data_IF_323319229200
#
_entry.id   IF_323319229200
#
_cell.length_a   1.000
_cell.length_b   1.000
_cell.length_c   1.000
_cell.angle_alpha   90.00
_cell.angle_beta   90.00
_cell.angle_gamma   90.00
#
_symmetry.space_group_name_H-M   'P 1'
#
loop_
_entity.id
_entity.type
_entity.pdbx_description
1 polymer ?
#
# COMPACT_ATOMS: atom_id res chain seq x y z
N UNK A 1 3.84 16.57 13.86
CA UNK A 1 2.53 15.55 13.17
C UNK A 1 3.01 15.10 12.26
N UNK A 2 2.63 13.93 12.01
CA UNK A 2 3.39 13.00 10.75
C UNK A 2 2.03 13.35 10.38
N UNK A 3 2.23 13.93 8.85
CA UNK A 3 1.26 14.03 7.93
C UNK A 3 0.62 13.12 7.04
N UNK A 4 -0.76 12.63 6.88
CA UNK A 4 -0.72 11.73 6.50
C UNK A 4 -0.43 11.68 4.87
N UNK A 5 0.27 10.52 4.45
CA UNK A 5 0.42 10.34 2.59
C UNK A 5 -0.71 10.79 1.95
N UNK A 6 -1.85 10.66 2.17
CA UNK A 6 -2.91 11.64 1.12
C UNK A 6 -3.84 11.03 2.25
N UNK A 7 -5.46 12.35 1.87
CA UNK A 7 -6.75 11.18 2.37
C UNK A 7 -7.52 10.99 1.05
N UNK A 8 -8.63 10.55 1.67
CA UNK A 8 -9.72 10.40 0.31
C UNK A 8 -9.50 9.11 -0.62
N UNK A 9 -9.31 9.57 -1.95
CA UNK A 9 -9.29 8.04 -2.77
C UNK A 9 -7.90 7.74 -3.27
N UNK A 10 -7.58 6.31 -2.63
CA UNK A 10 -6.29 6.15 -3.29
C UNK A 10 -6.74 4.66 -4.44
N UNK A 11 -6.42 4.56 -5.58
CA UNK A 11 -6.75 3.56 -6.60
C UNK A 11 -5.65 2.50 -6.72
N UNK A 12 -6.03 1.38 -6.41
CA UNK A 12 -5.30 0.33 -6.80
C UNK A 12 -5.32 -0.03 -8.55
N UNK A 13 -4.58 0.29 -9.12
CA UNK A 13 -4.46 0.77 -10.51
C UNK A 13 -4.37 -0.46 -11.04
N UNK A 14 -4.94 -1.54 -12.29
CA UNK A 14 -4.99 -1.87 -12.89
C UNK A 14 -3.68 -2.29 -13.73
N UNK A 15 -3.03 -2.86 -14.34
CA UNK A 15 -1.97 -3.02 -15.11
C UNK A 15 -2.55 -3.75 -16.46
N UNK A 16 -3.00 -2.78 -17.59
CA UNK A 16 -2.86 -3.51 -18.69
C UNK A 16 -2.01 -4.13 -19.07
N UNK A 17 -2.75 -5.19 -19.83
CA UNK A 17 -1.94 -6.51 -20.89
C UNK A 17 -2.10 -6.55 -21.80
N UNK A 18 -1.10 -6.81 -23.20
CA UNK A 18 -1.95 -7.37 -24.08
C UNK A 18 -1.20 -9.15 -24.04
N UNK A 19 -0.80 -9.65 -25.40
CA UNK A 19 -0.48 -11.01 -25.32
C UNK A 19 1.02 -11.26 -25.49
N UNK A 20 1.35 -9.62 -25.89
CA UNK A 20 3.25 -9.19 -26.63
C UNK A 20 3.93 -8.66 -24.49
N UNK A 21 2.63 -8.28 -24.01
CA UNK A 21 3.36 -7.62 -22.94
C UNK A 21 2.58 -6.59 -22.00
N UNK A 22 3.34 -5.96 -21.61
CA UNK A 22 2.76 -4.45 -20.71
C UNK A 22 2.35 -3.61 -21.95
N UNK A 23 0.30 -3.34 -21.56
CA UNK A 23 -0.25 -1.89 -22.82
C UNK A 23 0.43 -0.76 -21.70
N UNK A 24 1.44 0.09 -22.48
CA UNK A 24 1.69 1.23 -21.46
C UNK A 24 1.09 2.29 -22.31
N UNK A 25 0.57 2.25 -23.51
CA UNK A 25 -0.45 3.46 -23.85
C UNK A 25 -1.72 3.58 -23.31
N UNK A 26 -2.22 2.14 -23.19
CA UNK A 26 -3.50 1.90 -22.09
C UNK A 26 -2.87 2.37 -20.55
N UNK A 27 -2.05 2.42 -19.69
CA UNK A 27 -1.66 2.31 -18.77
C UNK A 27 -1.97 4.03 -18.70
N UNK A 28 -0.82 4.65 -19.56
CA UNK A 28 -0.64 6.10 -19.47
C UNK A 28 -2.58 6.66 -19.91
N UNK A 29 -2.90 6.51 -20.44
CA UNK A 29 -4.56 6.89 -20.31
C UNK A 29 -5.32 6.82 -19.10
N UNK A 30 -4.96 5.50 -18.78
CA UNK A 30 -5.59 4.98 -17.02
C UNK A 30 -5.21 6.05 -16.13
N UNK A 31 -3.99 6.47 -15.89
CA UNK A 31 -3.47 7.73 -14.99
C UNK A 31 -4.29 8.97 -15.46
N UNK A 32 -3.79 8.87 -16.18
CA UNK A 32 -4.80 10.68 -16.96
C UNK A 32 -6.02 10.82 -16.49
N UNK A 33 -7.03 9.52 -16.92
CA UNK A 33 -8.24 9.39 -16.27
C UNK A 33 -8.30 9.32 -15.22
N UNK A 34 -7.49 8.79 -13.92
CA UNK A 34 -8.05 9.05 -12.59
C UNK A 34 -7.65 10.36 -12.52
N UNK A 35 -6.59 10.62 -12.45
CA UNK A 35 -6.08 12.57 -11.61
C UNK A 35 -6.95 13.17 -12.14
N UNK A 36 -7.22 13.04 -13.62
CA UNK A 36 -8.83 14.44 -14.28
C UNK A 36 -10.27 13.78 -13.37
N UNK A 37 -10.23 12.63 -13.00
CA UNK A 37 -11.37 12.13 -11.73
C UNK A 37 -11.46 12.56 -10.38
N UNK A 38 -10.56 13.13 -10.28
CA UNK A 38 -9.87 13.29 -8.80
C UNK A 38 -9.59 12.60 -8.19
N UNK A 39 -8.69 11.39 -8.28
CA UNK A 39 -8.64 10.28 -7.31
C UNK A 39 -7.12 11.12 -6.37
N UNK A 40 -6.91 10.93 -5.65
CA UNK A 40 -6.24 11.50 -4.42
C UNK A 40 -4.62 11.02 -4.51
N UNK A 41 -4.29 9.35 -4.46
CA UNK A 41 -3.38 9.01 -4.90
C UNK A 41 -3.29 7.87 -5.95
N UNK A 42 -2.34 7.31 -6.58
CA UNK A 42 -1.94 5.63 -7.48
C UNK A 42 -1.30 4.82 -6.67
N UNK A 43 -1.86 3.70 -6.75
CA UNK A 43 -1.27 2.56 -5.94
C UNK A 43 -1.07 1.38 -7.17
N UNK A 44 0.17 1.32 -7.23
CA UNK A 44 1.13 0.29 -8.45
C UNK A 44 1.32 -0.88 -8.33
N UNK A 45 1.53 -1.67 -9.02
CA UNK A 45 1.98 -2.88 -8.52
C UNK A 45 1.71 -3.55 -7.76
N UNK A 46 0.24 -3.26 -6.80
CA UNK A 46 -0.43 -4.15 -6.16
C UNK A 46 -1.15 -5.68 -6.23
N UNK A 47 -2.34 -5.89 -5.80
CA UNK A 47 -3.12 -6.47 -5.92
C UNK A 47 -3.49 -7.06 -7.36
N UNK A 48 -4.37 -5.74 -7.20
CA UNK A 48 -5.43 -5.36 -8.58
C UNK A 48 -4.25 -5.32 -9.67
N UNK A 49 -3.18 -4.65 -9.68
CA UNK A 49 -2.27 -4.24 -10.34
C UNK A 49 -1.37 -5.73 -10.89
N UNK A 50 -1.83 -6.82 -10.24
CA UNK A 50 -1.38 -8.21 -10.83
C UNK A 50 0.44 -8.17 -10.32
N UNK A 51 0.48 -7.53 -8.97
CA UNK A 51 2.37 -7.22 -8.79
C UNK A 51 3.35 -8.32 -8.68
N UNK A 52 2.03 -9.87 -7.95
CA UNK A 52 2.91 -10.99 -7.98
C UNK A 52 3.16 -11.57 -9.08
N UNK A 53 2.71 -11.11 -10.62
CA UNK A 53 3.03 -11.74 -12.18
C UNK A 53 3.70 -11.09 -12.87
N UNK A 54 4.08 -9.64 -12.21
CA UNK A 54 4.98 -8.72 -13.03
C UNK A 54 6.73 -9.42 -12.89
N UNK A 55 7.27 -9.02 -13.76
CA UNK A 55 9.13 -9.52 -13.91
C UNK A 55 9.71 -8.25 -13.23
N UNK A 56 10.26 -8.62 -12.55
CA UNK A 56 11.23 -7.11 -12.16
C UNK A 56 10.92 -6.14 -13.12
N UNK A 57 11.69 -6.74 -14.47
CA UNK A 57 11.92 -5.55 -15.57
C UNK A 57 10.74 -4.82 -16.02
N UNK A 58 9.94 -5.52 -15.99
CA UNK A 58 8.25 -4.65 -16.26
C UNK A 58 7.71 -3.75 -14.71
N UNK A 59 8.04 -4.06 -14.12
CA UNK A 59 7.59 -3.56 -12.67
C UNK A 59 8.40 -1.93 -12.83
N UNK A 60 9.56 -2.49 -12.57
CA UNK A 60 10.95 -1.22 -13.11
C UNK A 60 10.23 -0.26 -13.89
N UNK A 61 9.90 -0.52 -15.23
CA UNK A 61 9.47 0.26 -16.07
C UNK A 61 7.95 0.76 -15.71
N UNK A 62 7.16 -0.03 -15.44
CA UNK A 62 5.76 0.27 -15.24
C UNK A 62 5.92 1.48 -13.88
N UNK A 63 7.09 1.22 -13.17
CA UNK A 63 7.19 2.35 -11.60
C UNK A 63 7.45 3.69 -12.21
N UNK A 64 8.95 3.68 -12.96
CA UNK A 64 9.39 4.72 -13.80
C UNK A 64 8.45 5.72 -15.09
N UNK A 65 7.88 5.10 -15.64
CA UNK A 65 6.96 5.81 -16.32
C UNK A 65 6.29 6.22 -15.78
N UNK A 66 5.14 5.73 -15.01
CA UNK A 66 4.35 6.13 -13.98
C UNK A 66 4.76 7.10 -13.36
N UNK A 67 5.57 7.38 -12.62
CA UNK A 67 6.09 8.53 -11.95
C UNK A 67 6.04 9.68 -12.71
N UNK A 68 6.72 9.33 -14.04
CA UNK A 68 7.56 10.64 -14.76
C UNK A 68 6.35 11.10 -15.62
N UNK A 69 4.96 10.16 -15.73
CA UNK A 69 4.01 11.07 -16.20
C UNK A 69 2.85 11.47 -14.83
N UNK A 70 2.77 10.86 -13.82
CA UNK A 70 2.14 11.69 -12.56
C UNK A 70 2.91 13.11 -12.22
N UNK A 71 3.92 13.11 -12.59
CA UNK A 71 4.99 14.13 -11.79
C UNK A 71 4.43 15.23 -10.82
N UNK A 72 4.24 14.19 -10.05
CA UNK A 72 4.05 15.34 -8.14
C UNK A 72 2.84 15.58 -8.35
N UNK A 73 1.91 15.13 -9.39
CA UNK A 73 0.12 15.93 -9.25
C UNK A 73 -0.76 15.24 -8.42
N UNK A 74 -0.28 13.70 -8.09
CA UNK A 74 -0.52 12.83 -6.45
C UNK A 74 0.29 12.03 -6.52
N UNK A 75 0.03 11.72 -5.29
CA UNK A 75 1.38 10.42 -4.82
C UNK A 75 1.44 9.18 -5.38
N UNK A 76 2.32 8.56 -5.99
CA UNK A 76 2.16 7.34 -6.11
C UNK A 76 3.14 6.37 -5.39
N UNK A 77 2.16 5.49 -4.96
CA UNK A 77 2.49 4.53 -3.96
C UNK A 77 3.15 3.14 -4.71
N UNK A 78 3.61 2.29 -4.68
CA UNK A 78 4.15 0.97 -4.79
C UNK A 78 3.85 -0.38 -3.92
N UNK A 79 3.20 -1.41 -4.74
CA UNK A 79 3.01 -2.31 -3.99
C UNK A 79 4.35 -3.22 -4.13
N UNK A 80 5.01 -3.48 -2.58
CA UNK A 80 6.11 -3.88 -2.60
C UNK A 80 6.42 -5.22 -1.53
N UNK A 81 4.74 -5.40 -0.80
CA UNK A 81 4.95 -6.70 -0.06
C UNK A 81 5.75 -8.23 -1.14
N UNK A 82 6.01 -8.86 0.03
CA UNK A 82 6.63 -10.28 -0.13
C UNK A 82 6.22 -10.86 1.66
N UNK A 83 5.94 -12.90 0.74
CA UNK A 83 6.37 -13.40 2.05
C UNK A 83 7.99 -13.70 2.44
N UNK A 84 8.94 -12.79 1.81
CA UNK A 84 10.43 -12.93 1.75
C UNK A 84 10.65 -11.73 2.29
N UNK A 85 11.18 -11.35 3.57
CA UNK A 85 11.64 -10.09 4.23
C UNK A 85 12.76 -9.38 3.41
N UNK A 86 13.63 -9.99 2.69
CA UNK A 86 15.18 -9.70 1.78
C UNK A 86 14.25 -9.32 0.76
N UNK A 87 13.73 -9.83 -0.04
CA UNK A 87 12.88 -9.36 -1.03
C UNK A 87 11.56 -8.45 -1.24
N UNK A 88 10.99 -8.43 -0.04
CA UNK A 88 10.45 -7.32 0.35
C UNK A 88 11.31 -5.99 0.41
N UNK A 89 12.51 -5.58 0.98
CA UNK A 89 12.96 -4.64 1.49
C UNK A 89 13.98 -4.52 -0.11
N UNK A 90 14.59 -5.19 -0.62
CA UNK A 90 14.45 -5.44 -2.36
C UNK A 90 13.87 -4.39 -3.44
N UNK A 91 12.45 -4.91 -3.47
CA UNK A 91 11.48 -4.79 -4.25
C UNK A 91 11.18 -2.84 -3.92
N UNK A 92 10.96 -2.87 -2.28
CA UNK A 92 11.13 -1.61 -1.33
C UNK A 92 12.00 -0.57 -2.21
N UNK A 93 13.42 -0.71 -2.12
CA UNK A 93 14.66 0.09 -2.56
C UNK A 93 14.32 0.32 -3.90
N UNK A 94 14.10 -0.67 -4.70
CA UNK A 94 13.78 -0.55 -6.20
C UNK A 94 12.38 0.48 -6.49
N UNK A 95 11.72 0.70 -5.69
CA UNK A 95 10.39 1.39 -5.89
C UNK A 95 10.67 3.47 -5.57
N UNK A 96 11.57 2.98 -4.20
CA UNK A 96 12.16 4.37 -3.91
C UNK A 96 13.16 4.84 -4.68
N UNK A 97 14.02 3.98 -5.62
CA UNK A 97 15.06 4.68 -6.60
C UNK A 97 14.31 5.38 -7.78
N UNK A 98 12.87 4.65 -7.76
CA UNK A 98 12.69 4.94 -9.33
C UNK A 98 11.57 6.32 -8.69
N UNK A 99 11.55 6.89 -7.83
CA UNK A 99 10.72 8.01 -7.19
C UNK A 99 9.23 7.79 -6.99
N UNK A 100 9.17 6.37 -6.31
CA UNK A 100 7.75 6.21 -5.85
C UNK A 100 7.63 7.07 -3.91
N UNK A 101 6.49 7.89 -4.08
CA UNK A 101 6.07 8.38 -2.80
C UNK A 101 6.17 7.60 -1.60
N UNK A 102 5.76 6.32 -1.99
CA UNK A 102 5.61 5.38 -0.73
C UNK A 102 5.36 4.28 -1.23
N UNK A 103 5.67 2.97 0.07
CA UNK A 103 5.38 1.62 -0.44
C UNK A 103 3.93 1.07 -0.10
N UNK A 104 3.36 0.19 -0.28
CA UNK A 104 2.64 -0.43 -0.19
C UNK A 104 2.85 -2.26 0.14
N UNK A 105 2.86 -2.60 1.74
CA UNK A 105 3.82 -3.65 1.73
C UNK A 105 2.48 -4.66 2.69
N UNK A 106 2.29 -5.60 1.64
CA UNK A 106 1.08 -6.52 1.95
C UNK A 106 1.38 -7.71 3.49
N UNK A 107 0.51 -8.24 4.26
CA UNK A 107 1.40 -9.40 4.64
C UNK A 107 2.00 -10.65 4.51
N UNK A 108 3.16 -10.89 5.16
CA UNK A 108 3.73 -12.24 4.86
C UNK A 108 2.99 -13.28 4.54
N UNK A 109 2.20 -13.61 2.98
CA UNK A 109 1.60 -15.22 3.37
C UNK A 109 1.88 -16.17 3.15
N UNK A 110 1.29 -16.95 3.28
CA UNK A 110 1.37 -18.45 2.74
C UNK A 110 1.98 -19.02 4.28
N UNK A 111 2.99 -17.95 5.03
CA UNK A 111 4.02 -18.64 5.73
C UNK A 111 3.19 -18.52 7.55
N UNK A 112 2.52 -18.14 7.39
CA UNK A 112 1.52 -17.86 9.02
C UNK A 112 2.61 -16.91 9.79
N UNK A 113 3.58 -16.22 9.62
CA UNK A 113 4.09 -15.54 10.69
C UNK A 113 3.34 -15.19 12.03
N UNK A 114 3.47 -14.96 12.70
CA UNK A 114 3.56 -14.85 14.02
C UNK A 114 3.17 -13.40 14.06
N UNK A 115 2.40 -12.49 15.31
CA UNK A 115 2.74 -10.52 15.53
C UNK A 115 4.05 -10.35 15.93
N UNK A 116 4.89 -10.91 16.38
CA UNK A 116 6.06 -10.30 16.45
C UNK A 116 6.66 -10.97 15.31
N UNK A 117 6.51 -11.56 14.54
CA UNK A 117 7.16 -12.04 13.06
C UNK A 117 6.64 -10.53 12.25
N UNK A 118 5.53 -10.09 12.19
CA UNK A 118 5.13 -9.14 11.27
C UNK A 118 5.93 -7.98 12.08
N UNK A 119 5.83 -7.35 13.35
CA UNK A 119 6.88 -6.69 13.66
C UNK A 119 8.17 -6.27 13.32
N UNK A 120 8.74 -7.41 13.30
CA UNK A 120 10.15 -7.30 12.43
C UNK A 120 10.11 -7.58 10.66
N UNK A 121 9.08 -8.04 10.39
CA UNK A 121 9.25 -8.01 9.01
C UNK A 121 8.98 -6.41 8.64
N UNK A 122 8.00 -5.44 8.99
CA UNK A 122 7.75 -4.40 8.72
C UNK A 122 8.41 -3.94 9.11
N UNK A 123 9.56 -3.38 10.04
CA UNK A 123 10.04 -3.01 10.57
C UNK A 123 11.29 -3.03 9.86
N UNK A 124 11.88 -3.95 9.58
CA UNK A 124 13.21 -4.10 8.66
C UNK A 124 12.76 -3.47 7.10
N UNK A 125 11.68 -4.00 6.48
CA UNK A 125 11.16 -2.97 5.57
C UNK A 125 11.50 -1.53 5.63
N UNK A 126 10.55 -1.18 6.34
CA UNK A 126 10.91 0.31 7.45
C UNK A 126 11.69 1.24 7.28
N UNK A 127 13.13 0.24 7.71
CA UNK A 127 13.92 0.78 8.15
C UNK A 127 15.23 0.72 7.02
N UNK A 128 14.60 -0.12 6.03
CA UNK A 128 15.41 -0.08 4.59
C UNK A 128 14.98 1.10 3.51
N UNK A 129 14.39 1.76 3.90
CA UNK A 129 13.44 2.80 2.86
C UNK A 129 13.93 4.34 3.45
N UNK A 130 13.64 5.47 2.59
CA UNK A 130 13.30 6.84 3.22
C UNK A 130 12.16 7.41 2.78
N UNK A 131 11.09 6.21 2.37
CA UNK A 131 10.07 6.74 2.31
C UNK A 131 8.64 6.33 2.95
N UNK A 132 7.61 6.63 3.59
CA UNK A 132 6.33 6.39 3.85
C UNK A 132 6.26 4.96 3.37
N UNK A 133 5.90 3.53 4.30
CA UNK A 133 5.47 2.69 4.50
C UNK A 133 3.58 2.53 4.89
N UNK A 134 3.07 1.80 4.21
CA UNK A 134 1.62 1.54 4.93
C UNK A 134 1.66 -0.03 4.81
N UNK A 135 0.83 -0.69 5.67
CA UNK A 135 0.54 -1.90 5.53
C UNK A 135 -0.52 -2.19 5.37
N UNK A 136 -0.16 -3.77 4.31
CA UNK A 136 -1.12 -3.84 3.94
C UNK A 136 -2.17 -5.37 4.34
N UNK A 137 -2.94 -5.20 5.00
CA UNK A 137 -3.69 -6.18 5.61
C UNK A 137 -5.02 -6.74 5.29
N UNK A 138 -4.96 -8.15 5.10
CA UNK A 138 -5.91 -9.02 3.84
C UNK A 138 -6.09 -10.12 4.32
N UNK A 139 -6.34 -10.74 5.47
CA UNK A 139 -6.47 -12.44 5.85
C UNK A 139 -6.91 -13.33 4.69
N UNK A 140 -8.15 -12.72 3.96
CA UNK A 140 -8.25 -13.61 2.53
C UNK A 140 -7.74 -14.57 1.88
N UNK A 141 -6.36 -13.73 1.33
CA UNK A 141 -6.17 -13.81 0.85
C UNK A 141 -4.23 -14.21 1.74
N UNK A 142 -3.88 -13.46 2.54
CA UNK A 142 -3.22 -13.81 3.15
C UNK A 142 -2.71 -14.82 4.01
N UNK A 143 -3.53 -15.28 4.88
CA UNK A 143 -4.25 -16.64 5.87
C UNK A 143 -3.41 -16.10 6.74
N UNK A 144 -2.89 -14.68 7.20
CA UNK A 144 -3.04 -13.98 8.35
C UNK A 144 -3.04 -12.99 8.75
N UNK A 145 -3.50 -12.26 9.70
CA UNK A 145 -4.14 -10.82 10.14
C UNK A 145 -3.23 -10.12 11.39
N UNK A 146 -2.82 -9.08 10.97
CA UNK A 146 -2.42 -8.03 12.12
C UNK A 146 -3.18 -8.01 13.24
N UNK A 147 -3.29 -7.76 14.68
CA UNK A 147 -3.95 -6.94 15.94
C UNK A 147 -3.87 -5.45 15.74
N UNK A 148 -4.47 -5.06 16.44
CA UNK A 148 -4.48 -3.52 16.74
C UNK A 148 -3.18 -3.17 17.26
N UNK A 149 -2.82 -4.04 18.53
CA UNK A 149 -1.82 -4.09 19.56
C UNK A 149 -0.63 -4.37 18.71
N UNK A 150 -0.15 -4.95 17.19
CA UNK A 150 0.41 -4.92 16.49
C UNK A 150 0.77 -3.95 15.70
N UNK A 151 -0.44 -3.15 15.09
CA UNK A 151 -0.40 -1.55 14.58
C UNK A 151 0.53 -0.78 15.60
N UNK A 152 -0.28 -0.51 17.31
CA UNK A 152 0.16 0.29 17.87
C UNK A 152 1.42 0.23 17.99
N UNK A 153 2.50 -1.01 17.56
CA UNK A 153 3.58 -0.92 18.19
C UNK A 153 4.62 -1.03 16.91
N UNK A 154 3.38 -1.22 15.34
CA UNK A 154 4.63 -0.86 14.28
C UNK A 154 4.49 0.97 13.74
N UNK A 155 2.90 1.82 14.44
CA UNK A 155 2.95 2.99 14.68
C UNK A 155 4.13 3.97 15.18
N UNK A 156 4.84 3.01 16.23
CA UNK A 156 6.17 3.92 16.69
C UNK A 156 7.13 4.04 16.01
N UNK A 157 6.82 3.41 14.88
CA UNK A 157 8.35 3.51 13.48
C UNK A 157 7.89 5.01 12.94
N UNK A 158 8.77 6.11 12.08
CA UNK A 158 8.70 6.77 12.10
C UNK A 158 8.05 6.72 10.57
N UNK A 159 8.83 5.90 9.87
CA UNK A 159 8.55 5.35 8.59
C UNK A 159 7.21 4.37 7.98
N UNK A 160 6.69 4.20 8.52
CA UNK A 160 4.80 3.54 9.32
C UNK A 160 3.88 3.97 9.81
N UNK A 161 3.28 4.70 8.42
CA UNK A 161 2.71 5.83 8.32
C UNK A 161 0.82 5.71 8.30
N UNK A 162 1.06 4.27 8.47
CA UNK A 162 -1.04 3.64 8.31
C UNK A 162 -0.81 2.18 8.00
N UNK A 163 -2.39 1.51 7.50
CA UNK A 163 -2.58 0.29 6.88
C UNK A 163 -3.70 0.84 6.18
N UNK A 164 -3.30 0.36 4.90
CA UNK A 164 -4.71 -0.48 4.05
C UNK A 164 -5.23 -1.56 5.03
N UNK A 165 -6.75 -1.67 5.54
CA UNK A 165 -7.48 -2.49 6.09
C UNK A 165 -7.95 -3.01 5.47
N UNK A 166 -8.13 -4.46 5.10
CA UNK A 166 -9.12 -5.04 3.91
C UNK A 166 -9.33 -6.95 5.17
N UNK A 167 -9.41 -6.88 6.42
CA UNK A 167 -9.79 -8.02 6.82
C UNK A 167 -11.42 -8.06 6.75
N UNK A 168 -12.00 -7.17 6.88
CA UNK A 168 -13.71 -6.87 7.10
C UNK A 168 -14.22 -6.69 8.53
N UNK A 169 -13.29 -6.26 9.59
CA UNK A 169 -13.46 -6.22 10.90
C UNK A 169 -13.45 -4.17 11.29
N UNK A 170 -14.56 -4.27 11.75
CA UNK A 170 -14.70 -3.17 12.18
C UNK A 170 -14.48 -2.81 13.19
N UNK A 171 -14.69 -4.10 14.23
CA UNK A 171 -13.98 -3.68 15.87
C UNK A 171 -12.02 -3.73 15.27
N UNK A 172 -11.93 -4.03 14.11
CA UNK A 172 -10.62 -3.99 14.55
C UNK A 172 -9.72 -2.30 13.66
N UNK A 173 -10.76 -1.86 12.78
CA UNK A 173 -10.25 -0.42 12.48
C UNK A 173 -10.53 0.22 13.72
N UNK A 174 -11.59 0.18 14.29
CA UNK A 174 -12.15 0.95 15.53
C UNK A 174 -10.57 0.92 16.70
N UNK A 175 -10.31 -0.50 17.09
CA UNK A 175 -9.40 -0.77 18.32
C UNK A 175 -8.04 0.30 17.60
N UNK A 176 -7.30 -0.05 16.19
CA UNK A 176 -6.18 0.60 15.62
C UNK A 176 -6.63 2.31 15.89
N UNK A 177 -7.66 2.55 15.08
CA UNK A 177 -7.64 3.97 15.28
C UNK A 177 -7.73 4.90 17.06
N UNK A 178 -7.88 3.33 17.70
CA UNK A 178 -8.44 4.45 19.14
C UNK A 178 -7.19 3.78 19.80
N UNK A 179 -5.90 2.95 19.46
CA UNK A 179 -5.00 2.51 19.88
C UNK A 179 -3.44 3.28 19.48
N UNK A 180 -3.57 3.79 17.77
CA UNK A 180 -2.40 4.37 17.25
C UNK A 180 -2.87 5.76 17.21
N UNK A 181 -3.79 6.49 17.39
CA UNK A 181 -4.27 7.91 17.85
C UNK A 181 -3.45 8.81 15.98
N UNK A 182 -3.66 9.84 15.92
CA UNK A 182 -3.56 10.22 15.04
C UNK A 182 -2.54 10.56 13.76
N UNK A 183 -1.59 9.96 14.56
CA UNK A 183 -0.25 10.10 13.54
C UNK A 183 -0.08 8.96 12.48
N UNK A 184 -1.44 7.93 12.83
CA UNK A 184 -1.29 6.64 11.90
C UNK A 184 -2.70 6.12 11.39
N UNK A 185 -2.91 6.48 9.73
CA UNK A 185 -3.62 6.51 8.98
C UNK A 185 -4.29 5.13 9.16
N UNK A 186 -5.76 5.27 8.92
CA UNK A 186 -6.41 3.95 8.41
C UNK A 186 -7.04 4.16 6.96
N UNK A 187 -6.62 3.63 5.81
CA UNK A 187 -7.21 3.90 4.47
C UNK A 187 -8.43 1.76 4.77
N UNK A 188 -9.32 2.00 4.20
CA UNK A 188 -10.53 0.93 3.96
C UNK A 188 -10.14 0.50 2.66
N UNK A 189 -9.33 -0.91 2.86
CA UNK A 189 -9.20 -2.15 1.70
C UNK A 189 -10.73 -2.40 1.16
N UNK A 190 -11.53 -2.43 1.77
CA UNK A 190 -12.66 -3.02 1.88
C UNK A 190 -13.81 -2.04 0.63
N UNK A 191 -14.04 -1.82 -0.20
CA UNK A 191 -15.19 -1.25 -0.99
C UNK A 191 -16.91 -0.78 -0.10
N UNK A 192 -17.26 -1.77 0.48
CA UNK A 192 -18.61 -2.17 1.14
C UNK A 192 -18.28 -1.12 2.59
N UNK A 193 -16.94 -1.50 3.38
CA UNK A 193 -16.42 -0.50 4.33
C UNK A 193 -16.12 0.87 4.28
N UNK A 194 -16.11 1.50 3.14
CA UNK A 194 -15.70 3.07 3.07
C UNK A 194 -16.22 4.05 3.37
N UNK A 195 -17.90 4.28 3.82
CA UNK A 195 -18.15 5.19 4.42
C UNK A 195 -17.98 5.07 6.18
N UNK A 196 -18.37 3.87 6.64
CA UNK A 196 -18.18 3.40 8.13
C UNK A 196 -17.18 3.58 8.67
N UNK A 197 -15.85 3.11 8.03
CA UNK A 197 -14.52 3.36 8.07
C UNK A 197 -14.17 5.13 7.94
N UNK A 198 -14.87 5.61 7.49
CA UNK A 198 -14.54 7.46 7.20
C UNK A 198 -15.07 7.98 8.26
N UNK A 199 -16.51 7.50 8.68
CA UNK A 199 -17.33 7.98 10.01
C UNK A 199 -16.41 7.72 11.07
N UNK A 200 -15.66 6.35 11.42
CA UNK A 200 -14.96 6.00 12.85
C UNK A 200 -13.24 7.04 12.96
N UNK A 201 -13.47 7.73 11.27
CA UNK A 201 -12.20 8.61 11.36
C UNK A 201 -11.17 8.24 10.59
N UNK A 202 -11.50 7.44 9.85
CA UNK A 202 -10.28 6.86 8.64
C UNK A 202 -9.85 7.65 7.44
N UNK A 203 -8.67 7.67 7.20
CA UNK A 203 -8.21 8.94 5.94
C UNK A 203 -8.86 8.90 5.01
N UNK A 204 -9.62 7.71 4.49
CA UNK A 204 -10.00 7.62 2.87
C UNK A 204 -10.15 5.78 2.59
N UNK A 205 -10.00 5.73 1.20
CA UNK A 205 -9.99 3.84 0.88
C UNK A 205 -8.75 3.88 0.14
N UNK A 206 -8.20 2.63 -0.24
CA UNK A 206 -7.43 2.27 -1.40
C UNK A 206 -8.29 0.54 -1.84
N UNK A 207 -8.61 1.51 -2.84
CA UNK A 207 -9.24 0.55 -3.49
C UNK A 207 -9.42 -0.01 -4.85
#
# INVERSE_FOLDING_TARGET
>A
MSQSLFRGSGVALVTPMTPDGIDFPALEQLIEWHIASGTDALILCATTGEGATLTYAERAEIIERSVRQVNGRVPVIVGTGSNNTASAIALSREACAAGADGVLVVTPYYNKATQRGLVRHFTAVADAVDRPLIVYNVPSRTGVSCTAETYAVLAQHPNIVGVKEASGSFALIQETLNLCGDGFSVWSGNGSMRYTASALGGAGVIS
#
